data_IF_189058897561
#
_entry.id   IF_189058897561
#
_cell.length_a   1.000
_cell.length_b   1.000
_cell.length_c   1.000
_cell.angle_alpha   90.00
_cell.angle_beta   90.00
_cell.angle_gamma   90.00
#
_symmetry.space_group_name_H-M   'P 1'
#
loop_
_entity.id
_entity.type
_entity.pdbx_description
1 polymer ?
#
# COMPACT_ATOMS: atom_id res chain seq x y z
N UNK A 1 19.94 24.59 -2.19
CA UNK A 1 20.46 22.94 -2.34
C UNK A 1 20.01 21.89 -2.10
N UNK A 2 19.04 22.08 -1.33
CA UNK A 2 18.26 20.38 -0.85
C UNK A 2 16.94 21.10 -1.77
N UNK A 3 16.50 21.51 -2.48
CA UNK A 3 15.33 21.99 -3.47
C UNK A 3 15.81 21.00 -4.62
N UNK A 4 17.05 21.40 -5.60
CA UNK A 4 17.30 20.92 -6.50
C UNK A 4 18.22 19.63 -6.32
N UNK A 5 18.18 18.97 -5.58
CA UNK A 5 18.62 17.65 -5.30
C UNK A 5 17.04 16.71 -5.07
N UNK A 6 15.50 17.42 -4.47
CA UNK A 6 14.18 16.62 -4.98
C UNK A 6 14.17 16.37 -6.41
N UNK A 7 13.68 17.61 -7.16
CA UNK A 7 13.37 17.82 -8.07
C UNK A 7 14.15 16.82 -9.00
N UNK A 8 15.67 16.54 -8.82
CA UNK A 8 16.34 15.13 -9.78
C UNK A 8 16.00 14.21 -9.55
N UNK A 9 15.39 13.96 -8.26
CA UNK A 9 14.54 12.67 -7.73
C UNK A 9 13.49 12.56 -8.35
N UNK A 10 13.07 13.11 -7.91
CA UNK A 10 11.28 13.05 -8.82
C UNK A 10 11.53 13.14 -10.37
N UNK A 11 12.11 13.66 -11.13
CA UNK A 11 12.44 13.12 -12.42
C UNK A 11 13.41 11.77 -12.80
N UNK A 12 13.97 11.75 -11.96
CA UNK A 12 14.79 10.12 -12.10
C UNK A 12 13.96 9.16 -11.55
N UNK A 13 12.29 9.42 -11.03
CA UNK A 13 11.43 8.37 -10.28
C UNK A 13 12.66 7.32 -9.60
N UNK A 14 13.17 8.50 -8.41
CA UNK A 14 14.05 7.91 -7.79
C UNK A 14 13.44 8.71 -5.91
N UNK A 15 12.10 8.22 -5.89
CA UNK A 15 11.66 9.24 -4.20
C UNK A 15 11.50 8.19 -3.69
N UNK A 16 12.58 7.57 -2.88
CA UNK A 16 12.72 6.27 -2.11
C UNK A 16 12.41 6.94 -0.69
N UNK A 17 11.93 5.73 0.19
CA UNK A 17 11.57 6.08 1.41
C UNK A 17 12.95 5.70 2.09
N UNK A 18 12.93 6.42 3.35
CA UNK A 18 14.57 6.24 4.07
C UNK A 18 14.78 4.44 3.99
N UNK A 19 13.68 3.51 4.03
CA UNK A 19 13.76 2.18 4.14
C UNK A 19 13.78 1.26 2.82
N UNK A 20 13.27 2.03 1.61
CA UNK A 20 14.20 1.89 0.26
C UNK A 20 15.59 2.37 -0.16
N UNK A 21 15.71 3.15 0.45
CA UNK A 21 17.44 4.00 0.11
C UNK A 21 18.17 3.23 0.95
N UNK A 22 17.47 2.64 2.07
CA UNK A 22 18.45 1.55 2.96
C UNK A 22 18.70 0.31 2.49
N UNK A 23 17.51 -0.28 1.88
CA UNK A 23 17.56 -1.67 0.62
C UNK A 23 18.64 -1.49 -0.31
N UNK A 24 18.42 -0.47 -1.14
CA UNK A 24 19.26 -0.15 -2.02
C UNK A 24 20.64 -0.52 -1.97
N UNK A 25 20.84 0.52 -0.88
CA UNK A 25 22.20 0.27 -0.19
C UNK A 25 23.20 -0.81 0.30
N UNK A 26 22.49 -1.72 0.80
CA UNK A 26 22.24 -2.59 0.98
C UNK A 26 22.71 -4.00 0.19
N UNK A 27 21.49 -3.28 -0.82
CA UNK A 27 21.94 -4.73 -2.10
C UNK A 27 22.95 -3.85 -2.74
N UNK A 28 23.89 -2.55 -2.86
CA UNK A 28 24.45 -2.50 -3.56
C UNK A 28 26.03 -2.97 -2.97
N UNK A 29 25.44 -2.59 -1.27
CA UNK A 29 27.33 -3.31 -0.93
C UNK A 29 27.33 -5.02 -0.58
N UNK A 30 26.05 -5.59 -1.34
CA UNK A 30 26.15 -7.24 -1.66
C UNK A 30 26.96 -7.08 -2.87
N UNK A 31 26.42 -6.39 -3.81
CA UNK A 31 26.93 -6.34 -5.09
C UNK A 31 28.55 -6.68 -5.04
N UNK A 32 28.95 -5.45 -4.46
CA UNK A 32 30.38 -4.99 -4.41
C UNK A 32 31.28 -5.98 -4.14
N UNK A 33 31.18 -7.57 -3.68
CA UNK A 33 31.55 -8.30 -3.31
C UNK A 33 31.57 -9.35 -4.81
N UNK A 34 31.10 -9.75 -5.15
CA UNK A 34 30.71 -10.12 -6.42
C UNK A 34 30.84 -9.75 -7.69
N UNK A 35 32.03 -9.83 -8.18
CA UNK A 35 32.87 -9.20 -9.70
C UNK A 35 31.98 -9.87 -11.65
N UNK A 36 31.20 -10.78 -10.97
CA UNK A 36 30.51 -11.91 -12.20
C UNK A 36 28.99 -10.65 -12.08
N UNK A 37 28.40 -9.84 -11.42
CA UNK A 37 27.05 -10.25 -10.87
C UNK A 37 26.54 -9.22 -12.07
N UNK A 38 25.91 -9.55 -13.22
CA UNK A 38 24.95 -9.06 -13.79
C UNK A 38 24.54 -7.97 -13.21
N UNK A 39 23.61 -6.80 -13.82
CA UNK A 39 23.06 -5.93 -13.38
C UNK A 39 21.62 -6.64 -13.44
N UNK A 40 20.88 -7.03 -12.36
CA UNK A 40 19.39 -7.88 -12.92
C UNK A 40 18.70 -6.56 -12.18
N UNK A 41 17.77 -7.14 -13.55
CA UNK A 41 16.92 -5.95 -13.79
C UNK A 41 15.39 -5.97 -12.45
N UNK A 42 15.73 -6.75 -11.37
CA UNK A 42 14.90 -7.02 -10.55
C UNK A 42 15.25 -5.48 -9.52
N UNK A 43 14.31 -4.54 -9.27
CA UNK A 43 14.46 -3.56 -8.52
C UNK A 43 14.93 -3.72 -7.02
N UNK A 44 15.79 -3.59 -6.71
CA UNK A 44 16.71 -4.09 -4.85
C UNK A 44 15.54 -3.65 -4.47
N UNK A 45 14.32 -3.03 -4.39
CA UNK A 45 13.59 -2.50 -3.51
C UNK A 45 12.42 -3.46 -2.92
N UNK A 46 12.36 -4.77 -3.89
CA UNK A 46 11.13 -6.12 -3.98
C UNK A 46 11.77 -7.10 -3.13
N UNK A 47 13.55 -7.24 -3.27
CA UNK A 47 14.05 -8.07 -2.23
C UNK A 47 14.34 -7.72 -1.22
N UNK A 48 14.16 -6.91 -0.20
CA UNK A 48 14.00 -5.89 1.20
C UNK A 48 13.00 -6.07 1.69
N UNK A 49 11.61 -5.85 1.04
CA UNK A 49 10.53 -5.92 1.26
C UNK A 49 9.47 -6.86 0.74
N UNK A 50 9.91 -8.36 0.55
CA UNK A 50 8.85 -9.25 -0.06
C UNK A 50 7.44 -8.88 0.13
N UNK A 51 6.31 -9.19 -0.79
CA UNK A 51 5.10 -9.02 -1.11
C UNK A 51 4.45 -9.57 0.03
N UNK A 52 3.90 -9.78 0.95
CA UNK A 52 3.54 -10.59 1.99
C UNK A 52 3.08 -12.06 1.64
N UNK A 53 3.21 -13.24 1.93
CA UNK A 53 2.70 -14.68 1.79
C UNK A 53 1.03 -14.36 1.78
N UNK A 54 1.02 -13.77 3.02
CA UNK A 54 -0.78 -13.52 3.63
C UNK A 54 -1.38 -12.18 3.01
N UNK A 55 -0.53 -11.50 2.44
CA UNK A 55 -1.36 -10.44 1.48
C UNK A 55 -2.79 -10.57 0.62
N UNK A 56 -2.84 -11.84 -0.03
CA UNK A 56 -3.72 -12.30 -0.69
C UNK A 56 -5.46 -12.37 0.84
N UNK A 57 -4.70 -13.45 2.02
CA UNK A 57 -6.13 -13.14 2.61
C UNK A 57 -6.07 -11.44 3.47
N UNK A 58 -5.72 -11.13 3.65
CA UNK A 58 -5.62 -9.41 4.13
C UNK A 58 -6.71 -9.28 3.39
N UNK A 59 -6.23 -8.99 1.85
CA UNK A 59 -7.34 -8.41 0.92
C UNK A 59 -8.65 -9.04 0.51
N UNK A 60 -8.70 -9.95 0.56
CA UNK A 60 -9.64 -11.19 0.80
C UNK A 60 -10.69 -10.44 2.01
N UNK A 61 -9.93 -10.66 3.26
CA UNK A 61 -10.91 -10.09 4.33
C UNK A 61 -11.17 -8.71 4.24
N UNK A 62 -10.47 -7.37 3.85
CA UNK A 62 -11.22 -6.42 3.53
C UNK A 62 -12.17 -6.17 2.33
N UNK A 63 -12.13 -7.23 1.36
CA UNK A 63 -13.15 -7.24 0.12
C UNK A 63 -14.57 -7.56 1.15
N UNK A 64 -14.37 -8.54 1.63
CA UNK A 64 -15.80 -9.11 2.31
C UNK A 64 -16.76 -8.37 2.73
N UNK A 65 -15.75 -6.63 3.19
CA UNK A 65 -16.71 -5.68 3.44
C UNK A 65 -17.28 -4.59 2.61
N UNK A 66 -17.13 -5.24 1.42
CA UNK A 66 -17.15 -4.44 -0.01
C UNK A 66 -18.94 -4.94 -0.51
N UNK A 67 -19.73 -4.17 -0.11
CA UNK A 67 -21.21 -5.06 -0.70
C UNK A 67 -21.71 -4.87 -2.15
N UNK A 68 -20.96 -3.89 -2.65
CA UNK A 68 -21.12 -3.50 -4.33
C UNK A 68 -19.80 -3.11 -5.18
N UNK A 69 -19.96 -3.20 -5.95
CA UNK A 69 -18.94 -2.69 -7.21
C UNK A 69 -19.02 -1.34 -7.05
N UNK A 70 -19.86 -0.51 -6.51
CA UNK A 70 -19.78 1.01 -6.13
C UNK A 70 -18.75 1.01 -5.27
N UNK A 71 -19.32 0.29 -3.86
CA UNK A 71 -18.27 0.35 -3.21
C UNK A 71 -16.69 0.12 -3.09
N UNK A 72 -16.56 -1.12 -3.99
CA UNK A 72 -15.48 -1.76 -4.60
C UNK A 72 -14.73 -0.23 -5.41
N UNK A 73 -15.46 0.24 -6.14
CA UNK A 73 -14.70 1.12 -7.18
C UNK A 73 -14.13 2.43 -6.22
N UNK A 74 -15.49 3.05 -5.15
CA UNK A 74 -15.19 4.23 -4.62
C UNK A 74 -14.38 4.32 -3.36
N UNK A 75 -14.19 2.47 -2.47
CA UNK A 75 -13.60 2.94 -1.39
C UNK A 75 -12.21 1.93 -1.54
N UNK A 76 -12.60 0.47 -1.72
CA UNK A 76 -11.63 -0.25 -1.93
C UNK A 76 -10.30 -0.21 -2.60
N UNK A 77 -10.54 -0.46 -3.80
CA UNK A 77 -9.53 0.13 -5.01
C UNK A 77 -8.77 1.31 -4.72
N UNK A 78 -9.09 2.70 -4.02
CA UNK A 78 -8.12 3.86 -3.60
C UNK A 78 -7.64 3.47 -2.06
N UNK A 79 -7.80 2.37 -1.50
CA UNK A 79 -7.52 2.11 -0.34
C UNK A 79 -5.96 1.13 -0.46
N UNK A 80 -6.75 0.62 -1.34
CA UNK A 80 -5.80 -1.08 -2.26
C UNK A 80 -4.62 -0.45 -2.06
N UNK A 81 -5.12 0.38 -3.21
CA UNK A 81 -4.05 1.18 -4.16
C UNK A 81 -2.81 2.32 -3.30
N UNK A 82 -3.33 3.12 -2.36
CA UNK A 82 -2.53 3.78 -1.28
C UNK A 82 -2.00 3.17 -0.22
N UNK A 83 -2.19 2.11 -0.15
CA UNK A 83 -1.25 1.31 0.63
C UNK A 83 -0.39 0.17 0.20
N UNK A 84 -0.73 0.19 -1.33
CA UNK A 84 0.52 -0.18 -1.84
C UNK A 84 1.26 0.44 -1.93
N UNK A 85 1.02 2.10 -1.86
CA UNK A 85 1.59 2.84 -2.56
C UNK A 85 2.65 3.28 -0.99
N UNK A 86 2.05 3.26 -0.24
CA UNK A 86 2.94 3.27 1.47
C UNK A 86 3.69 2.06 1.50
N UNK A 87 3.25 1.04 0.97
CA UNK A 87 4.72 0.09 1.27
C UNK A 87 5.32 -0.20 0.17
N UNK A 88 5.29 0.49 -1.05
CA UNK A 88 6.22 -0.33 -2.09
C UNK A 88 6.52 1.20 -2.86
N UNK A 89 7.59 1.33 -3.57
CA UNK A 89 7.56 2.06 -4.83
C UNK A 89 6.79 1.44 -5.95
N UNK A 90 5.75 2.66 -6.81
CA UNK A 90 5.15 1.78 -7.92
C UNK A 90 5.67 1.19 -9.14
N UNK A 91 6.42 2.00 -9.96
CA UNK A 91 6.95 1.33 -11.02
C UNK A 91 7.81 0.42 -11.54
N UNK A 92 8.31 -0.47 -10.04
CA UNK A 92 8.83 -1.89 -10.47
C UNK A 92 8.10 -2.56 -9.62
N UNK A 93 6.98 -2.51 -8.52
CA UNK A 93 6.25 -3.55 -8.29
C UNK A 93 4.94 -3.88 -8.91
N UNK A 94 4.60 -3.23 -9.93
CA UNK A 94 2.80 -3.31 -10.10
C UNK A 94 3.11 -5.05 -10.52
N UNK A 95 3.44 -5.56 -10.89
CA UNK A 95 4.06 -7.00 -11.63
C UNK A 95 3.49 -8.07 -10.50
N UNK A 96 4.29 -7.45 -8.95
CA UNK A 96 4.35 -8.43 -8.28
C UNK A 96 3.03 -8.45 -7.35
N UNK A 97 1.98 -7.26 -7.16
CA UNK A 97 0.58 -6.78 -7.10
C UNK A 97 -0.67 -7.60 -8.04
N UNK A 98 0.11 -7.78 -9.59
CA UNK A 98 -1.31 -8.57 -9.86
C UNK A 98 -1.87 -9.23 -9.80
N UNK A 99 -0.75 -10.47 -9.46
CA UNK A 99 -1.00 -12.10 -9.36
C UNK A 99 -1.77 -12.17 -8.46
N UNK A 100 -1.78 -10.82 -7.17
CA UNK A 100 -2.49 -11.30 -5.93
C UNK A 100 -3.86 -10.17 -5.97
N UNK A 101 -3.64 -9.56 -6.55
CA UNK A 101 -4.92 -8.60 -6.93
C UNK A 101 -6.03 -9.55 -8.22
N UNK A 102 -5.35 -10.70 -8.99
CA UNK A 102 -5.87 -11.55 -9.62
C UNK A 102 -6.68 -12.41 -8.97
N UNK A 103 -5.82 -12.91 -7.70
CA UNK A 103 -6.03 -14.04 -7.01
C UNK A 103 -7.50 -13.80 -6.41
N UNK A 104 -7.35 -13.02 -5.24
CA UNK A 104 -8.33 -12.37 -4.45
C UNK A 104 -9.63 -12.08 -4.93
N UNK A 105 -9.37 -11.51 -6.14
CA UNK A 105 -10.68 -10.56 -7.19
C UNK A 105 -11.65 -11.99 -7.48
N UNK A 106 -10.95 -12.93 -8.21
CA UNK A 106 -11.57 -14.42 -8.25
C UNK A 106 -12.30 -15.15 -6.94
N UNK A 107 -11.50 -15.24 -6.13
CA UNK A 107 -11.80 -15.28 -4.97
C UNK A 107 -13.12 -14.52 -3.48
N UNK A 108 -13.14 -13.25 -3.30
CA UNK A 108 -13.54 -12.49 -2.79
C UNK A 108 -14.59 -11.89 -3.39
N UNK A 109 -14.70 -11.32 -4.71
CA UNK A 109 -15.82 -10.86 -5.62
C UNK A 109 -16.87 -11.44 -5.79
N UNK A 110 -16.66 -13.09 -6.14
CA UNK A 110 -17.09 -14.23 -6.78
C UNK A 110 -18.14 -14.52 -5.38
N UNK A 111 -17.84 -14.34 -4.20
CA UNK A 111 -18.61 -15.10 -3.10
C UNK A 111 -19.75 -14.20 -2.73
N UNK A 112 -20.12 -12.71 -3.17
CA UNK A 112 -21.47 -11.92 -2.82
C UNK A 112 -22.28 -12.84 -3.52
N UNK A 113 -23.18 -13.47 -3.09
CA UNK A 113 -24.07 -14.30 -3.48
C UNK A 113 -25.42 -13.09 -3.86
N UNK A 114 -26.16 -12.95 -5.37
CA UNK A 114 -27.25 -12.04 -5.51
C UNK A 114 -26.34 -10.66 -6.26
N UNK A 115 -25.45 -10.80 -6.81
CA UNK A 115 -24.88 -9.46 -7.36
C UNK A 115 -25.00 -9.75 -8.71
N UNK A 116 -25.77 -9.27 -9.46
CA UNK A 116 -25.58 -8.95 -11.33
C UNK A 116 -24.37 -8.38 -11.79
N UNK A 117 -23.76 -7.55 -10.65
CA UNK A 117 -22.46 -6.53 -11.02
C UNK A 117 -21.38 -7.58 -10.77
N UNK A 118 -20.41 -7.89 -11.89
CA UNK A 118 -19.35 -8.77 -11.47
C UNK A 118 -18.22 -8.05 -12.12
N UNK A 119 -17.04 -7.88 -11.56
CA UNK A 119 -15.69 -7.42 -12.21
C UNK A 119 -14.80 -8.21 -11.98
N UNK A 120 -14.47 -8.34 -13.00
CA UNK A 120 -13.24 -9.68 -13.39
C UNK A 120 -11.83 -8.94 -12.97
N UNK A 121 -11.20 -9.92 -12.68
CA UNK A 121 -10.05 -10.33 -12.21
C UNK A 121 -8.76 -9.28 -12.65
N UNK A 122 -9.26 -9.20 -13.85
CA UNK A 122 -8.27 -8.52 -14.87
C UNK A 122 -8.49 -6.74 -14.99
N UNK A 123 -9.74 -6.65 -15.20
CA UNK A 123 -10.64 -5.27 -14.75
C UNK A 123 -10.18 -4.54 -13.10
N UNK A 124 -10.73 -5.61 -12.36
CA UNK A 124 -9.67 -4.81 -11.00
C UNK A 124 -8.65 -4.88 -10.52
N UNK A 125 -7.69 -5.13 -11.08
CA UNK A 125 -6.08 -5.39 -11.39
C UNK A 125 -5.69 -4.03 -12.36
N UNK A 126 -6.16 -3.73 -13.13
CA UNK A 126 -6.34 -2.47 -14.05
C UNK A 126 -6.61 -1.14 -13.28
N UNK A 127 -7.71 -1.39 -13.07
CA UNK A 127 -8.74 -0.27 -11.41
C UNK A 127 -7.31 0.49 -10.82
N UNK A 128 -6.73 -0.67 -9.89
CA UNK A 128 -5.60 -0.19 -8.95
C UNK A 128 -4.18 0.08 -9.82
N UNK A 129 -4.10 -0.48 -11.01
CA UNK A 129 -2.82 -0.17 -11.27
C UNK A 129 -2.97 1.72 -12.53
N UNK A 130 -4.13 1.96 -12.27
CA UNK A 130 -4.65 3.36 -12.91
C UNK A 130 -4.53 3.48 -11.95
N UNK A 131 -5.34 3.71 -10.75
CA UNK A 131 -5.16 4.44 -9.29
C UNK A 131 -4.12 4.91 -8.59
N UNK A 132 -2.70 3.60 -8.22
CA UNK A 132 -1.62 3.95 -8.23
C UNK A 132 -1.02 4.73 -9.41
N UNK A 133 -1.10 4.75 -10.12
CA UNK A 133 -0.58 5.83 -11.51
C UNK A 133 -1.06 6.86 -11.49
N UNK A 134 -2.42 7.60 -11.24
CA UNK A 134 -2.47 8.68 -10.76
C UNK A 134 -2.64 9.39 -9.29
N UNK A 135 -1.93 8.54 -8.06
CA UNK A 135 -1.72 8.72 -7.03
C UNK A 135 0.04 9.08 -7.21
N UNK A 136 0.57 8.70 -8.32
CA UNK A 136 1.94 8.59 -8.47
C UNK A 136 2.27 9.65 -9.04
N UNK A 137 1.76 10.42 -9.68
CA UNK A 137 1.89 11.60 -10.31
C UNK A 137 1.44 13.18 -9.29
N UNK A 138 0.79 12.17 -7.92
CA UNK A 138 0.41 13.32 -7.08
C UNK A 138 1.96 13.53 -6.24
N UNK A 139 2.74 12.37 -6.07
CA UNK A 139 4.01 11.90 -5.47
C UNK A 139 5.32 12.59 -6.23
N UNK A 140 4.88 13.23 -7.76
CA UNK A 140 5.97 13.98 -8.24
C UNK A 140 5.48 15.26 -7.90
N UNK A 141 4.56 15.96 -7.40
CA UNK A 141 4.20 16.99 -7.17
C UNK A 141 4.50 17.11 -5.89
N UNK A 142 5.42 16.36 -5.00
CA UNK A 142 6.21 16.66 -3.63
C UNK A 142 5.27 16.53 -3.07
N UNK A 143 3.86 15.46 -2.91
CA UNK A 143 3.31 15.06 -1.93
C UNK A 143 3.80 13.54 -1.31
N UNK A 144 4.28 13.50 0.25
CA UNK A 144 4.36 11.92 -0.04
C UNK A 144 3.88 10.81 -0.03
N UNK A 145 3.93 9.59 0.22
CA UNK A 145 2.90 8.81 0.41
C UNK A 145 1.82 8.71 1.51
N UNK A 146 2.75 8.81 2.48
CA UNK A 146 2.03 8.70 3.46
C UNK A 146 1.55 9.72 3.90
N UNK A 147 1.10 11.20 3.28
CA UNK A 147 0.56 12.31 3.53
C UNK A 147 -0.83 11.87 2.50
N UNK A 148 -0.45 11.59 1.40
CA UNK A 148 -2.05 10.97 0.88
C UNK A 148 -2.68 9.62 1.43
N UNK A 149 -1.77 8.98 1.88
CA UNK A 149 -2.60 8.18 2.09
C UNK A 149 -3.66 8.30 3.64
N UNK A 150 -2.92 9.16 4.82
CA UNK A 150 -3.70 9.98 5.53
C UNK A 150 -4.85 10.85 4.91
N UNK A 151 -4.66 11.62 3.68
CA UNK A 151 -5.76 12.43 3.39
C UNK A 151 -6.95 11.34 3.00
N UNK A 152 -6.29 10.10 1.59
CA UNK A 152 -7.46 9.39 1.45
C UNK A 152 -8.04 8.71 3.23
N UNK A 153 -7.58 8.31 3.93
CA UNK A 153 -8.06 7.46 5.24
C UNK A 153 -9.30 8.71 5.95
N UNK A 154 -8.86 9.56 5.51
CA UNK A 154 -9.27 10.80 6.35
C UNK A 154 -10.86 10.93 5.85
N UNK A 155 -10.68 11.38 3.98
CA UNK A 155 -11.67 11.14 3.30
C UNK A 155 -12.95 9.85 3.38
N UNK A 156 -12.40 9.01 3.69
CA UNK A 156 -13.38 7.64 4.13
C UNK A 156 -13.90 7.22 5.21
N UNK A 157 -13.41 8.28 6.53
CA UNK A 157 -13.66 8.05 7.76
C UNK A 157 -15.19 7.55 7.74
N UNK A 158 -16.04 8.01 7.58
CA UNK A 158 -17.46 7.14 7.67
C UNK A 158 -17.51 5.70 7.32
N UNK A 159 -16.81 5.57 6.09
CA UNK A 159 -16.77 3.87 5.43
C UNK A 159 -16.03 3.39 6.36
N UNK A 160 -15.05 3.76 7.06
CA UNK A 160 -14.26 3.16 8.15
C UNK A 160 -14.16 2.77 9.41
N UNK A 161 -15.67 3.69 9.85
CA UNK A 161 -16.24 3.52 11.04
C UNK A 161 -16.83 2.45 11.36
N UNK A 162 -17.39 1.79 9.99
CA UNK A 162 -18.23 0.34 10.02
C UNK A 162 -17.30 -0.94 10.29
N UNK A 163 -16.07 -0.68 9.75
CA UNK A 163 -15.15 -1.71 9.99
C UNK A 163 -14.01 -2.20 10.88
N UNK A 164 -14.40 -3.36 10.99
CA UNK A 164 -13.63 -4.28 12.55
C UNK A 164 -12.35 -5.08 12.05
N UNK A 165 -11.03 -5.43 12.19
CA UNK A 165 -10.82 -6.19 12.17
C UNK A 165 -9.41 -6.77 13.31
N UNK A 166 -9.05 -7.89 13.70
CA UNK A 166 -8.44 -8.10 14.87
C UNK A 166 -7.10 -8.74 13.94
N UNK A 167 -7.47 -8.95 12.70
CA UNK A 167 -6.19 -10.60 12.14
C UNK A 167 -5.63 -9.05 10.91
N UNK A 168 -6.25 -7.91 10.42
CA UNK A 168 -5.63 -7.27 9.45
C UNK A 168 -5.70 -5.49 9.93
N UNK A 169 -4.77 -5.21 10.10
CA UNK A 169 -4.76 -3.84 9.64
C UNK A 169 -4.96 -3.03 8.59
N UNK A 170 -6.30 -2.85 8.79
CA UNK A 170 -6.95 -1.47 7.71
C UNK A 170 -6.56 -0.45 7.06
N UNK A 171 -5.26 0.07 7.76
CA UNK A 171 -4.42 1.47 7.17
C UNK A 171 -3.56 0.73 6.56
N UNK A 172 -2.78 -0.38 6.40
CA UNK A 172 -1.82 -0.84 5.42
C UNK A 172 -1.78 -2.12 4.67
N UNK A 173 -3.42 -2.49 5.03
CA UNK A 173 -4.01 -4.38 4.38
C UNK A 173 -2.97 -4.99 4.11
N UNK A 174 -1.78 -5.34 5.47
CA UNK A 174 -0.63 -6.29 5.49
C UNK A 174 0.11 -7.10 6.26
N UNK A 175 -0.45 -6.12 7.79
CA UNK A 175 -0.24 -6.64 9.12
C UNK A 175 -1.36 -6.87 9.70
N UNK A 176 -0.86 -7.95 10.60
CA UNK A 176 -1.53 -8.22 11.67
C UNK A 176 -1.36 -6.71 12.97
N UNK A 177 -2.99 -6.42 12.79
CA UNK A 177 -3.02 -5.64 14.13
C UNK A 177 -2.74 -5.64 15.41
N UNK A 178 -1.87 -4.53 16.57
CA UNK A 178 -1.13 -4.94 17.66
C UNK A 178 -1.90 -3.68 18.35
N UNK A 179 -2.65 -2.57 17.84
CA UNK A 179 -2.92 -1.71 18.54
C UNK A 179 -4.07 -1.39 18.35
N UNK A 180 -5.66 -1.18 19.23
CA UNK A 180 -6.81 -1.50 18.90
C UNK A 180 -7.53 0.35 19.70
N UNK A 181 -7.31 1.08 19.26
CA UNK A 181 -7.93 1.78 19.63
C UNK A 181 -9.36 2.03 20.10
N UNK A 182 -10.12 2.82 20.96
CA UNK A 182 -11.06 2.95 21.08
C UNK A 182 -12.54 2.87 20.16
N UNK A 183 -12.17 3.24 18.72
CA UNK A 183 -12.67 3.40 18.25
C UNK A 183 -12.74 1.84 17.38
N UNK A 184 -12.37 1.11 18.12
CA UNK A 184 -11.95 -0.70 17.40
C UNK A 184 -11.29 -0.71 15.89
N UNK A 185 -10.59 0.28 15.28
CA UNK A 185 -9.97 -0.62 14.40
C UNK A 185 -8.45 -0.97 14.82
N UNK A 186 -8.39 -2.10 14.28
CA UNK A 186 -6.97 -2.40 14.31
C UNK A 186 -5.54 -1.77 13.85
N UNK A 187 -4.70 -1.23 14.35
CA UNK A 187 -3.83 -0.30 13.79
C UNK A 187 -2.08 -1.47 14.32
N UNK A 188 -1.49 -2.09 12.98
CA UNK A 188 -0.28 -2.61 13.39
C UNK A 188 0.89 -1.34 13.87
N UNK A 189 1.83 -1.85 14.43
CA UNK A 189 2.54 -0.75 15.10
C UNK A 189 3.44 0.31 14.47
N UNK A 190 3.81 0.01 13.03
CA UNK A 190 4.34 0.37 11.84
C UNK A 190 3.45 1.77 10.93
N UNK A 191 2.11 1.48 11.31
CA UNK A 191 0.76 2.38 10.88
C UNK A 191 1.27 3.15 12.49
N UNK A 192 1.14 3.09 13.79
CA UNK A 192 1.30 3.53 14.86
C UNK A 192 2.27 4.74 14.52
N UNK A 193 3.43 4.32 14.53
CA UNK A 193 4.70 4.98 14.45
C UNK A 193 4.43 5.93 13.38
N UNK A 194 4.27 5.55 12.14
CA UNK A 194 4.10 6.77 10.86
C UNK A 194 2.98 7.70 11.08
N UNK A 195 1.66 7.57 11.68
CA UNK A 195 0.30 7.89 11.67
C UNK A 195 0.10 8.49 13.14
N UNK A 196 0.46 7.50 13.83
CA UNK A 196 0.29 8.31 15.34
C UNK A 196 0.90 9.91 15.94
N UNK A 197 -0.41 10.09 16.24
CA UNK A 197 0.44 11.33 16.91
C UNK A 197 0.79 11.35 18.61
N UNK A 198 1.95 11.61 18.80
CA UNK A 198 2.54 12.07 20.17
C UNK A 198 2.04 12.48 20.66
N UNK A 199 0.95 11.98 21.47
CA UNK A 199 0.04 13.23 22.65
C UNK A 199 0.77 13.46 24.07
N UNK A 200 1.66 14.51 24.18
CA UNK A 200 2.09 15.27 25.29
C UNK A 200 1.46 14.89 26.37
N UNK A 201 2.12 14.21 27.32
CA UNK A 201 1.74 13.97 28.61
C UNK A 201 1.42 14.99 29.20
N UNK A 202 0.29 15.50 29.70
CA UNK A 202 -0.75 16.56 30.35
C UNK A 202 0.56 16.84 31.73
N UNK A 203 1.30 17.63 31.62
CA UNK A 203 1.95 17.76 32.75
C UNK A 203 1.00 17.62 33.87
N UNK A 204 0.75 16.89 35.01
CA UNK A 204 -0.29 17.88 36.69
C UNK A 204 0.83 18.16 37.43
#
# INVERSE_FOLDING_TARGET
>A
MAETKRVERVLASCLFSATHLAGLLRHATAQLGDADARPSTFSPLSLDNPVAADLQAHLARFLTHCDSVDALKRFAVPVIASSFLLDHYPRACTMFYKDVCYNVCGAAVLAHEGSTDFVLPSQFSKMIEAQMTRMFRQLTMGQSAASLHRQLVAAFAEDWRRLRSDSTCFHCLRRRPQFFPECGHGQCMDCVKIFGSRVRPIRG
#
